data_IF_848562163732
#
_entry.id   IF_848562163732
#
_cell.length_a   1.000
_cell.length_b   1.000
_cell.length_c   1.000
_cell.angle_alpha   90.00
_cell.angle_beta   90.00
_cell.angle_gamma   90.00
#
_symmetry.space_group_name_H-M   'P 1'
#
loop_
_entity.id
_entity.type
_entity.pdbx_description
1 polymer ?
#
# COMPACT_ATOMS: atom_id res chain seq x y z
N UNK A 1 41.75 -36.41 -23.37
CA UNK A 1 41.01 -35.71 -22.85
C UNK A 1 40.23 -34.05 -22.71
N UNK A 2 39.71 -33.96 -23.37
CA UNK A 2 38.89 -32.21 -24.04
C UNK A 2 38.13 -31.95 -22.93
N UNK A 3 39.02 -30.71 -22.20
CA UNK A 3 38.03 -29.69 -21.41
C UNK A 3 37.03 -29.21 -21.94
N UNK A 4 35.93 -29.79 -21.44
CA UNK A 4 34.38 -28.89 -21.90
C UNK A 4 34.10 -27.89 -21.09
N UNK A 5 34.14 -26.77 -21.45
CA UNK A 5 33.79 -25.45 -20.69
C UNK A 5 32.20 -25.36 -20.48
N UNK A 6 31.28 -26.03 -19.58
CA UNK A 6 30.43 -25.93 -19.47
C UNK A 6 29.87 -25.08 -18.21
N UNK A 7 29.59 -23.76 -18.79
CA UNK A 7 29.43 -22.45 -17.84
C UNK A 7 29.02 -21.64 -18.53
N UNK A 8 27.78 -21.00 -18.54
CA UNK A 8 27.54 -20.22 -17.33
C UNK A 8 25.86 -19.47 -18.30
N UNK A 9 24.64 -19.92 -18.46
CA UNK A 9 23.67 -19.54 -18.96
C UNK A 9 22.16 -19.62 -18.10
N UNK A 10 22.71 -20.19 -16.87
CA UNK A 10 21.25 -20.64 -15.95
C UNK A 10 20.96 -18.76 -15.40
N UNK A 11 21.65 -17.91 -15.77
CA UNK A 11 20.79 -16.44 -15.32
C UNK A 11 19.70 -15.96 -16.11
N UNK A 12 19.27 -16.75 -17.22
CA UNK A 12 18.24 -16.03 -17.86
C UNK A 12 17.05 -16.55 -17.45
N UNK A 13 16.87 -17.60 -16.68
CA UNK A 13 15.57 -18.14 -16.81
C UNK A 13 14.15 -17.37 -16.20
N UNK A 14 14.54 -16.47 -16.11
CA UNK A 14 13.11 -15.43 -14.88
C UNK A 14 13.74 -13.53 -15.57
N UNK A 15 13.39 -13.66 -17.30
CA UNK A 15 13.12 -12.49 -17.43
C UNK A 15 11.75 -11.83 -17.34
N UNK A 16 11.50 -10.40 -16.80
CA UNK A 16 10.33 -9.95 -16.71
C UNK A 16 10.73 -8.61 -17.97
N UNK A 17 9.63 -8.54 -18.55
CA UNK A 17 9.30 -7.44 -19.77
C UNK A 17 8.53 -6.56 -18.57
N UNK A 18 8.85 -5.22 -18.50
CA UNK A 18 7.91 -4.20 -18.02
C UNK A 18 7.97 -3.43 -19.38
N UNK A 19 5.70 -2.73 -19.85
CA UNK A 19 6.00 -2.07 -21.04
C UNK A 19 5.81 -0.47 -20.21
N UNK A 20 6.51 0.60 -20.70
CA UNK A 20 6.35 1.64 -20.11
C UNK A 20 5.86 2.49 -21.56
N UNK A 21 5.00 3.31 -20.78
CA UNK A 21 4.94 4.42 -21.64
C UNK A 21 6.39 5.16 -22.21
N UNK A 22 6.19 6.56 -23.18
CA UNK A 22 6.87 7.12 -23.27
C UNK A 22 7.50 8.23 -21.85
N UNK A 23 6.19 8.88 -21.26
CA UNK A 23 6.49 9.74 -20.39
C UNK A 23 7.12 8.69 -19.18
N UNK A 24 6.77 7.80 -18.57
CA UNK A 24 6.94 6.80 -17.82
C UNK A 24 8.46 6.18 -17.83
N UNK A 25 8.97 6.03 -19.41
CA UNK A 25 10.47 5.78 -19.68
C UNK A 25 11.13 7.16 -19.49
N UNK A 26 10.60 7.95 -19.60
CA UNK A 26 11.59 9.54 -19.54
C UNK A 26 11.70 9.60 -17.87
N UNK A 27 10.85 9.21 -17.31
CA UNK A 27 10.64 9.85 -15.74
C UNK A 27 11.64 8.42 -15.30
N UNK A 28 11.55 7.56 -15.88
CA UNK A 28 12.74 6.17 -15.39
C UNK A 28 13.68 6.94 -15.47
N UNK A 29 14.36 7.01 -16.72
CA UNK A 29 15.79 7.60 -17.13
C UNK A 29 16.00 9.13 -16.05
N UNK A 30 14.98 9.59 -15.93
CA UNK A 30 15.55 11.06 -15.00
C UNK A 30 16.05 10.52 -13.58
N UNK A 31 15.37 9.24 -12.87
CA UNK A 31 15.83 8.87 -12.16
C UNK A 31 16.67 7.95 -12.13
N UNK A 32 17.14 7.64 -13.54
CA UNK A 32 18.21 6.78 -12.93
C UNK A 32 19.67 7.72 -12.33
N UNK A 33 19.38 8.57 -13.49
CA UNK A 33 20.53 9.74 -13.72
C UNK A 33 20.80 10.28 -12.29
N UNK A 34 19.65 10.48 -11.47
CA UNK A 34 19.68 10.99 -9.84
C UNK A 34 20.08 9.59 -8.78
N UNK A 35 19.99 8.67 -9.29
CA UNK A 35 20.40 7.45 -8.18
C UNK A 35 21.81 6.89 -8.40
N UNK A 36 22.44 7.46 -9.56
CA UNK A 36 24.28 6.81 -9.49
C UNK A 36 24.46 5.66 -10.11
N UNK A 37 23.00 5.17 -10.37
CA UNK A 37 22.72 3.43 -11.05
C UNK A 37 23.15 3.72 -12.91
N UNK A 38 23.88 2.93 -12.94
CA UNK A 38 25.01 2.72 -14.55
C UNK A 38 23.91 1.90 -15.37
N UNK A 39 22.95 1.05 -14.66
CA UNK A 39 21.72 0.08 -15.32
C UNK A 39 20.63 0.20 -14.68
N UNK A 40 19.70 0.16 -15.59
CA UNK A 40 17.68 0.54 -15.31
C UNK A 40 17.81 -0.34 -14.33
N UNK A 41 18.41 -1.75 -15.11
CA UNK A 41 17.54 -3.19 -14.46
C UNK A 41 18.10 -3.29 -12.80
N UNK A 42 19.24 -2.75 -12.37
CA UNK A 42 20.20 -2.47 -11.05
C UNK A 42 19.41 -1.58 -10.03
N UNK A 43 18.61 -0.36 -10.90
CA UNK A 43 17.53 0.56 -10.11
C UNK A 43 16.77 -0.39 -10.11
N UNK A 44 15.83 -0.93 -11.07
CA UNK A 44 14.64 -1.49 -10.77
C UNK A 44 14.63 -2.18 -9.87
N UNK A 45 15.52 -3.40 -9.79
CA UNK A 45 15.66 -4.47 -8.92
C UNK A 45 16.12 -4.00 -7.70
N UNK A 46 17.10 -2.82 -7.46
CA UNK A 46 17.04 -2.38 -5.82
C UNK A 46 15.73 -1.90 -5.26
N UNK A 47 15.05 -0.70 -6.47
CA UNK A 47 13.59 -0.28 -5.98
C UNK A 47 12.23 -1.06 -5.71
N UNK A 48 12.62 -2.38 -6.15
CA UNK A 48 11.56 -3.66 -6.14
C UNK A 48 12.32 -4.23 -4.95
N UNK A 49 13.16 -4.74 -4.62
CA UNK A 49 13.52 -5.15 -3.10
C UNK A 49 13.26 -4.12 -2.04
N UNK A 50 13.54 -2.59 -1.91
CA UNK A 50 13.74 -1.73 -1.07
C UNK A 50 11.69 -1.28 -0.56
N UNK A 51 11.36 -1.52 -1.61
CA UNK A 51 9.69 -1.40 -1.74
C UNK A 51 9.38 -2.36 -0.73
N UNK A 52 8.77 -2.00 0.31
CA UNK A 52 7.62 -2.27 0.91
C UNK A 52 6.84 -2.41 0.33
N UNK A 53 6.21 -4.37 0.22
CA UNK A 53 5.11 -4.31 -0.77
C UNK A 53 4.38 -3.19 -0.08
N UNK A 54 3.63 -2.46 -1.19
CA UNK A 54 2.31 -2.00 -0.91
C UNK A 54 1.12 -2.65 -0.40
N UNK A 55 1.39 -3.16 0.45
CA UNK A 55 0.18 -3.81 0.86
C UNK A 55 -1.09 -3.55 0.51
N UNK A 56 -1.65 -3.86 0.06
CA UNK A 56 -3.32 -3.62 -0.33
C UNK A 56 -3.73 -3.21 1.15
N UNK A 57 -4.09 -2.02 1.24
CA UNK A 57 -4.50 -1.16 2.36
C UNK A 57 -5.88 -1.80 2.77
N UNK A 58 -5.98 -2.90 2.87
CA UNK A 58 -7.07 -3.67 4.06
C UNK A 58 -7.84 -2.88 5.00
N UNK A 59 -8.24 -1.61 4.24
CA UNK A 59 -9.38 -0.60 5.36
C UNK A 59 -10.07 -1.86 5.75
N UNK A 60 -9.60 -2.56 7.01
CA UNK A 60 -10.89 -3.22 7.70
C UNK A 60 -12.29 -2.37 8.05
N UNK A 61 -13.21 -3.66 7.72
CA UNK A 61 -14.56 -3.14 7.98
C UNK A 61 -14.97 -2.75 9.20
N UNK A 62 -14.52 -3.21 10.51
CA UNK A 62 -14.42 -2.57 11.61
C UNK A 62 -13.90 -0.82 11.88
N UNK A 63 -13.01 -0.63 11.10
CA UNK A 63 -12.65 0.72 11.31
C UNK A 63 -13.22 1.39 10.20
N UNK A 64 -14.35 1.25 8.95
CA UNK A 64 -15.13 1.91 8.47
C UNK A 64 -16.34 2.00 9.68
N UNK A 65 -16.92 1.09 10.37
CA UNK A 65 -17.86 1.04 11.02
C UNK A 65 -18.18 2.19 11.83
N UNK A 66 -16.60 1.81 13.01
CA UNK A 66 -16.28 3.10 14.02
C UNK A 66 -16.02 4.61 13.01
N UNK A 67 -15.77 4.46 12.11
CA UNK A 67 -15.83 6.26 11.33
C UNK A 67 -17.08 6.41 11.07
N UNK A 68 -18.24 5.46 10.67
CA UNK A 68 -19.59 5.88 10.36
C UNK A 68 -20.20 6.41 12.04
N UNK A 69 -20.33 5.64 12.81
CA UNK A 69 -20.65 6.18 14.03
C UNK A 69 -19.78 7.80 14.88
N UNK A 70 -18.51 7.89 14.30
CA UNK A 70 -18.19 9.20 14.92
C UNK A 70 -18.49 9.81 14.30
N UNK A 71 -18.73 10.19 12.71
CA UNK A 71 -19.52 10.93 11.68
C UNK A 71 -21.23 10.90 12.33
N UNK A 72 -21.87 10.06 12.32
CA UNK A 72 -23.40 10.40 13.05
C UNK A 72 -22.62 11.44 14.54
N UNK A 73 -22.18 10.90 15.30
CA UNK A 73 -22.25 11.70 16.79
C UNK A 73 -21.46 13.18 15.88
N UNK A 74 -20.53 13.59 15.82
CA UNK A 74 -20.67 14.76 15.20
C UNK A 74 -21.48 15.65 14.34
N UNK A 75 -22.25 14.60 13.54
CA UNK A 75 -23.38 15.42 13.57
C UNK A 75 -24.66 15.59 14.08
N UNK A 76 -24.97 14.85 14.82
CA UNK A 76 -25.78 15.27 16.44
C UNK A 76 -25.27 16.48 16.93
N UNK A 77 -23.68 16.22 17.04
CA UNK A 77 -23.52 17.55 17.78
C UNK A 77 -23.59 18.62 17.17
N UNK A 78 -23.19 18.98 16.01
CA UNK A 78 -23.29 20.18 15.17
C UNK A 78 -24.93 20.58 14.70
N UNK A 79 -26.26 19.38 15.22
CA UNK A 79 -27.52 19.48 15.36
C UNK A 79 -27.74 20.00 16.42
N UNK A 80 -27.02 20.31 17.61
CA UNK A 80 -27.41 20.60 18.90
C UNK A 80 -28.10 19.70 19.73
N UNK A 81 -28.18 18.29 19.06
CA UNK A 81 -28.99 17.18 19.73
C UNK A 81 -28.72 17.37 21.56
N UNK A 82 -29.78 16.09 22.31
CA UNK A 82 -29.64 16.05 23.74
C UNK A 82 -28.22 15.44 23.76
N UNK A 83 -27.82 15.78 25.37
CA UNK A 83 -27.34 14.65 26.15
C UNK A 83 -27.15 13.53 25.96
N UNK A 84 -28.42 13.15 26.84
CA UNK A 84 -28.83 11.77 26.64
C UNK A 84 -28.97 10.52 25.21
N UNK A 85 -28.72 11.65 24.30
CA UNK A 85 -28.83 11.34 22.91
C UNK A 85 -27.29 11.06 22.04
N UNK A 86 -26.76 12.25 22.63
CA UNK A 86 -25.50 12.33 22.44
C UNK A 86 -24.70 11.03 23.22
N UNK A 87 -24.79 10.72 24.63
CA UNK A 87 -24.32 9.58 25.22
C UNK A 87 -24.98 8.80 24.43
N UNK A 88 -25.91 8.30 24.54
CA UNK A 88 -26.57 7.20 23.45
C UNK A 88 -25.65 6.47 22.24
N UNK A 89 -25.73 7.72 21.55
CA UNK A 89 -24.80 7.66 20.42
C UNK A 89 -23.06 6.98 21.01
N UNK A 90 -22.35 8.12 21.80
CA UNK A 90 -20.93 7.30 22.08
C UNK A 90 -21.32 5.71 22.91
N UNK A 91 -22.15 5.33 23.40
CA UNK A 91 -22.27 4.04 23.63
C UNK A 91 -22.07 2.41 22.60
N UNK A 92 -22.54 3.66 21.58
CA UNK A 92 -22.66 2.78 20.50
C UNK A 92 -21.56 2.58 19.53
N UNK A 93 -20.70 4.20 19.86
CA UNK A 93 -19.45 3.86 19.27
C UNK A 93 -18.23 3.30 19.72
N UNK A 94 -18.36 3.11 21.39
CA UNK A 94 -17.69 2.44 22.16
C UNK A 94 -17.64 0.92 21.92
N UNK A 95 -19.00 0.09 21.91
CA UNK A 95 -19.50 -1.24 21.59
C UNK A 95 -18.96 -1.20 20.08
N UNK A 96 -18.65 -0.46 19.50
CA UNK A 96 -18.80 -1.21 17.90
C UNK A 96 -17.20 -0.95 17.97
N UNK A 97 -16.29 0.28 18.80
CA UNK A 97 -15.22 -0.03 19.10
C UNK A 97 -14.20 -1.49 19.52
N UNK A 98 -14.96 -1.75 20.17
CA UNK A 98 -14.69 -3.36 20.78
C UNK A 98 -14.51 -4.53 20.14
N UNK A 99 -15.38 -4.49 19.05
CA UNK A 99 -15.88 -5.96 18.63
C UNK A 99 -17.20 -6.08 18.34
N UNK A 100 -18.05 -5.39 19.44
CA UNK A 100 -19.20 -5.83 19.25
C UNK A 100 -19.21 -6.51 20.47
N UNK A 101 -20.30 -5.94 21.77
CA UNK A 101 -20.50 -7.50 22.60
C UNK A 101 -21.82 -8.32 21.74
N UNK A 102 -21.02 -9.40 21.36
CA UNK A 102 -22.31 -10.59 21.18
C UNK A 102 -22.71 -10.69 22.44
#
# INVERSE_FOLDING_TARGET
>A
MAWNPQNNNKNKANRITIRLSNDEFQTLSAKLDLSGYRKVSAFVRDYLITCEPKVKQVVRMDVIEVQRELMNLASMINAAKSRDELMDQVKKVSSVSLGGAR
#
